data_IF_867739368629
#
_entry.id   IF_867739368629
#
_cell.length_a   1.000
_cell.length_b   1.000
_cell.length_c   1.000
_cell.angle_alpha   90.00
_cell.angle_beta   90.00
_cell.angle_gamma   90.00
#
_symmetry.space_group_name_H-M   'P 1'
#
loop_
_entity.id
_entity.type
_entity.pdbx_description
1 polymer ?
#
# COMPACT_ATOMS: atom_id res chain seq x y z
N UNK A 1 2.41 71.85 -4.76
CA UNK A 1 3.54 70.91 -3.71
C UNK A 1 2.67 70.16 -2.90
N UNK A 2 1.47 70.43 -2.25
CA UNK A 2 0.58 69.41 -1.58
C UNK A 2 -0.02 68.21 -1.87
N UNK A 3 -0.24 68.10 -3.75
CA UNK A 3 -0.81 67.19 -4.45
C UNK A 3 -0.24 66.22 -4.45
N UNK A 4 0.85 66.21 -5.27
CA UNK A 4 2.00 65.50 -5.86
C UNK A 4 2.06 64.29 -4.02
N UNK A 5 2.44 64.97 -2.92
CA UNK A 5 2.07 64.34 -1.63
C UNK A 5 1.73 63.34 -1.62
N UNK A 6 0.02 64.02 -1.37
CA UNK A 6 -1.12 62.97 -1.45
C UNK A 6 -1.02 62.20 -2.55
N UNK A 7 -0.98 62.14 -3.53
CA UNK A 7 -0.83 61.63 -5.08
C UNK A 7 0.25 60.20 -4.68
N UNK A 8 1.67 60.58 -4.10
CA UNK A 8 2.66 59.76 -4.05
C UNK A 8 1.81 58.76 -2.34
N UNK A 9 1.52 59.25 -1.66
CA UNK A 9 0.64 58.42 -0.25
C UNK A 9 -0.23 57.18 -0.67
N UNK A 10 -1.49 57.41 -2.00
CA UNK A 10 -1.95 56.87 -1.73
C UNK A 10 -1.49 55.74 -3.09
N UNK A 11 -0.66 55.88 -3.98
CA UNK A 11 0.29 55.30 -4.97
C UNK A 11 1.08 53.93 -3.87
N UNK A 12 1.64 54.41 -2.72
CA UNK A 12 1.95 53.85 -2.01
C UNK A 12 1.32 52.70 -1.50
N UNK A 13 0.01 52.96 -0.44
CA UNK A 13 -0.95 52.20 -0.09
C UNK A 13 -1.56 51.28 -1.10
N UNK A 14 -1.89 51.86 -2.80
CA UNK A 14 -2.31 50.76 -3.58
C UNK A 14 -1.06 49.37 -3.37
N UNK A 15 0.28 50.01 -3.52
CA UNK A 15 1.22 48.72 -3.88
C UNK A 15 1.11 47.84 -2.55
N UNK A 16 1.11 48.17 -1.25
CA UNK A 16 1.76 47.34 0.03
C UNK A 16 -0.24 46.33 0.17
N UNK A 17 -1.00 47.17 -0.87
CA UNK A 17 -2.65 45.84 -0.44
C UNK A 17 -2.30 44.88 -1.50
N UNK A 18 -1.54 45.17 -2.60
CA UNK A 18 -1.10 44.31 -3.79
C UNK A 18 -0.25 42.94 -3.16
N UNK A 19 0.58 43.02 -2.74
CA UNK A 19 1.45 41.97 -1.77
C UNK A 19 0.73 40.64 -0.59
N UNK A 20 -0.27 41.09 -0.07
CA UNK A 20 -0.96 40.12 0.82
C UNK A 20 -1.58 39.08 -0.10
N UNK A 21 -1.98 38.96 -1.87
CA UNK A 21 -2.45 38.25 -2.68
C UNK A 21 -1.65 37.16 -2.72
N UNK A 22 -0.87 36.89 -2.97
CA UNK A 22 0.46 35.70 -3.34
C UNK A 22 0.86 34.84 -2.50
N UNK A 23 0.75 35.05 -1.20
CA UNK A 23 1.01 33.67 -0.06
C UNK A 23 -0.28 32.44 -0.17
N UNK A 24 -1.66 32.75 -0.78
CA UNK A 24 -2.23 31.26 -0.55
C UNK A 24 -2.02 30.63 -1.36
N UNK A 25 -1.62 30.79 -2.67
CA UNK A 25 -1.45 29.65 -3.60
C UNK A 25 -0.26 28.37 -3.78
N UNK A 26 0.81 28.57 -2.71
CA UNK A 26 1.71 27.58 -2.79
C UNK A 26 1.51 26.34 -1.59
N UNK A 27 0.29 26.82 -0.80
CA UNK A 27 0.02 25.78 0.17
C UNK A 27 -1.16 24.44 -0.53
N UNK A 28 -1.51 24.82 -1.45
CA UNK A 28 -2.82 23.92 -1.85
C UNK A 28 -2.45 22.43 -2.79
N UNK A 29 -0.94 22.28 -2.66
CA UNK A 29 -0.62 21.26 -3.28
C UNK A 29 -0.08 19.92 -2.69
N UNK A 30 -0.75 19.10 -3.23
CA UNK A 30 -0.60 18.29 -1.95
C UNK A 30 0.34 16.46 -2.95
N UNK A 31 0.93 16.08 -2.80
CA UNK A 31 1.64 14.97 -3.30
C UNK A 31 1.16 13.44 -2.45
N UNK A 32 0.83 12.97 -3.23
CA UNK A 32 0.49 11.11 -2.50
C UNK A 32 0.81 10.28 -2.85
N UNK A 33 1.90 9.78 -2.12
CA UNK A 33 2.82 8.81 -2.77
C UNK A 33 1.47 7.16 -2.86
N UNK A 34 1.58 6.34 -3.70
CA UNK A 34 1.26 4.63 -3.44
C UNK A 34 1.76 3.62 -4.58
N UNK A 35 2.15 2.26 -3.59
CA UNK A 35 2.51 1.34 -4.27
C UNK A 35 1.60 0.83 -5.37
N UNK A 36 2.16 0.36 -6.44
CA UNK A 36 1.01 -0.62 -7.24
C UNK A 36 0.25 -1.69 -6.58
N UNK A 37 -0.72 -1.50 -5.70
CA UNK A 37 -1.50 -2.25 -5.32
C UNK A 37 -3.02 -1.97 -5.87
N UNK A 38 -3.81 -2.56 -5.84
CA UNK A 38 -5.26 -1.91 -6.62
C UNK A 38 -5.66 -1.29 -5.64
N UNK A 39 -5.86 -1.94 -4.61
CA UNK A 39 -6.77 -0.84 -3.28
C UNK A 39 -5.72 0.48 -2.98
N UNK A 40 -4.55 0.63 -2.79
CA UNK A 40 -3.75 1.92 -2.76
C UNK A 40 -4.35 2.63 -4.22
N UNK A 41 -4.33 2.01 -4.93
CA UNK A 41 -4.30 2.82 -6.14
C UNK A 41 -6.07 3.29 -6.58
N UNK A 42 -6.68 3.07 -6.15
CA UNK A 42 -8.16 3.23 -6.05
C UNK A 42 -8.34 4.45 -4.91
N UNK A 43 -7.73 3.73 -3.77
CA UNK A 43 -7.36 5.08 -2.62
C UNK A 43 -7.08 6.52 -2.93
N UNK A 44 -5.92 6.45 -3.55
CA UNK A 44 -4.83 7.56 -3.76
C UNK A 44 -6.08 7.94 -5.23
N UNK A 45 -6.09 7.70 -6.17
CA UNK A 45 -7.33 8.27 -7.35
C UNK A 45 -8.41 8.86 -7.00
N UNK A 46 -9.53 8.28 -5.66
CA UNK A 46 -10.18 8.56 -5.15
C UNK A 46 -9.92 9.90 -4.09
N UNK A 47 -9.21 9.85 -3.39
CA UNK A 47 -8.54 11.39 -2.71
C UNK A 47 -7.74 12.21 -3.69
N UNK A 48 -7.43 12.18 -4.69
CA UNK A 48 -6.80 13.13 -5.69
C UNK A 48 -8.49 13.78 -6.09
N UNK A 49 -9.33 12.69 -6.66
CA UNK A 49 -10.39 13.59 -7.05
C UNK A 49 -11.42 14.44 -6.08
N UNK A 50 -11.27 13.95 -4.69
CA UNK A 50 -12.07 14.42 -3.62
C UNK A 50 -11.16 15.78 -3.43
N UNK A 51 -9.99 15.85 -3.52
CA UNK A 51 -8.83 17.11 -3.12
C UNK A 51 -9.21 17.82 -4.23
N UNK A 52 -8.91 18.10 -5.01
CA UNK A 52 -8.89 18.46 -6.69
C UNK A 52 -10.59 19.46 -6.20
N UNK A 53 -11.53 18.47 -6.14
CA UNK A 53 -12.91 19.13 -5.80
C UNK A 53 -12.96 20.24 -4.53
N UNK A 54 -11.78 20.08 -3.80
CA UNK A 54 -11.90 20.99 -2.76
C UNK A 54 -10.92 22.37 -3.31
N UNK A 55 -9.91 21.98 -4.47
CA UNK A 55 -9.83 23.11 -4.92
C UNK A 55 -7.60 22.73 -4.38
N UNK A 56 -7.46 21.86 -4.23
CA UNK A 56 -5.88 21.27 -4.09
C UNK A 56 -5.47 20.82 -5.38
N UNK A 57 -4.68 20.79 -5.71
CA UNK A 57 -3.32 20.41 -6.75
C UNK A 57 -2.97 18.80 -6.15
N UNK A 58 -3.04 17.97 -6.81
CA UNK A 58 -2.99 16.36 -6.02
C UNK A 58 -1.80 16.52 -7.13
N UNK A 59 -0.80 15.76 -6.61
CA UNK A 59 0.18 15.07 -7.28
C UNK A 59 0.35 13.43 -7.23
N UNK A 60 0.02 12.35 -7.91
CA UNK A 60 0.20 11.26 -7.79
C UNK A 60 1.38 10.22 -8.39
N UNK A 61 2.14 10.08 -6.81
CA UNK A 61 3.65 9.66 -7.22
C UNK A 61 3.58 8.10 -6.93
N UNK A 62 3.45 6.94 -8.24
CA UNK A 62 3.85 5.78 -7.91
C UNK A 62 5.35 5.22 -7.45
N UNK A 63 5.07 4.55 -6.48
CA UNK A 63 6.86 3.91 -5.94
C UNK A 63 6.52 2.41 -5.20
N UNK A 64 7.45 1.83 -5.53
CA UNK A 64 8.21 0.83 -4.31
C UNK A 64 7.77 1.10 -2.85
N UNK A 65 7.26 0.39 -2.17
CA UNK A 65 7.40 0.95 -0.32
C UNK A 65 8.67 1.32 0.32
N UNK A 66 9.60 1.25 0.05
CA UNK A 66 10.50 1.57 0.30
C UNK A 66 11.06 2.99 -0.04
N UNK A 67 10.93 3.26 -1.12
CA UNK A 67 11.11 4.71 -1.59
C UNK A 67 10.20 5.94 -0.96
N UNK A 68 8.90 5.23 -0.89
CA UNK A 68 7.68 6.05 -0.18
C UNK A 68 7.93 6.08 0.73
N UNK A 69 8.26 5.30 1.64
CA UNK A 69 8.86 5.44 3.13
C UNK A 69 9.74 6.48 3.43
N UNK A 70 10.76 6.59 2.58
CA UNK A 70 12.15 7.24 2.39
C UNK A 70 11.85 9.07 1.91
N UNK A 71 10.44 9.10 1.04
CA UNK A 71 9.95 9.89 1.05
C UNK A 71 9.05 10.78 1.73
N UNK A 72 8.19 9.73 1.97
CA UNK A 72 7.17 10.37 3.49
C UNK A 72 8.37 10.72 4.61
N UNK A 73 9.45 10.43 5.31
CA UNK A 73 10.22 10.90 6.31
C UNK A 73 10.99 12.11 5.88
N UNK A 74 11.32 11.92 4.60
CA UNK A 74 11.76 12.96 3.73
C UNK A 74 11.05 14.52 3.58
N UNK A 75 9.69 14.30 3.64
CA UNK A 75 8.69 15.42 3.22
C UNK A 75 8.64 15.54 2.12
N UNK A 76 9.21 14.81 1.01
CA UNK A 76 8.67 14.59 -0.78
C UNK A 76 7.16 14.39 -1.07
N UNK A 77 6.69 13.85 -0.31
CA UNK A 77 5.47 13.52 -0.32
C UNK A 77 4.49 13.71 0.98
N UNK A 78 3.89 14.08 1.02
CA UNK A 78 2.56 14.43 1.87
C UNK A 78 1.79 13.58 2.37
N UNK A 79 1.41 12.46 1.95
CA UNK A 79 0.30 11.34 2.27
C UNK A 79 0.64 10.20 1.92
N UNK A 80 0.66 8.90 2.24
CA UNK A 80 0.35 7.27 1.95
C UNK A 80 -1.02 6.94 2.51
N UNK A 81 -1.85 6.14 1.83
CA UNK A 81 -2.88 5.83 2.37
C UNK A 81 -3.16 4.44 2.91
N UNK A 82 -2.28 3.85 2.01
CA UNK A 82 -2.23 2.43 2.48
C UNK A 82 -0.76 1.27 3.71
N UNK A 83 -0.81 2.51 4.48
CA UNK A 83 0.06 1.88 5.68
C UNK A 83 -0.66 0.74 6.41
N UNK A 84 -0.37 -0.35 6.16
CA UNK A 84 -0.85 -1.83 6.54
C UNK A 84 0.45 -2.04 8.04
N UNK A 85 -1.01 -1.86 9.36
CA UNK A 85 -0.43 -1.65 10.56
C UNK A 85 -0.76 -2.64 11.32
N UNK A 86 -0.09 -3.25 12.60
CA UNK A 86 1.12 -3.05 13.11
C UNK A 86 2.08 -3.93 12.54
N UNK A 87 1.69 -5.33 11.79
CA UNK A 87 2.49 -6.22 11.30
C UNK A 87 3.74 -6.09 10.00
N UNK A 88 2.79 -5.64 9.12
CA UNK A 88 2.75 -6.00 7.65
C UNK A 88 4.27 -5.05 7.38
N UNK A 89 3.58 -3.45 8.25
CA UNK A 89 5.09 -2.33 7.87
C UNK A 89 5.57 -1.88 8.77
N UNK A 90 5.74 -2.93 9.53
CA UNK A 90 6.56 -2.64 11.08
C UNK A 90 7.89 -2.07 10.76
N UNK A 91 8.31 -3.00 9.98
CA UNK A 91 9.93 -2.41 9.86
C UNK A 91 9.92 -0.78 9.41
N UNK A 92 8.78 -0.85 8.11
CA UNK A 92 9.76 0.48 8.18
C UNK A 92 8.96 1.71 9.16
N UNK A 93 8.13 1.14 9.65
CA UNK A 93 7.36 2.32 10.99
C UNK A 93 8.03 2.49 12.03
N UNK A 94 9.01 0.91 12.33
CA UNK A 94 10.13 1.64 13.43
C UNK A 94 11.32 1.86 12.66
N UNK A 95 11.40 2.18 11.52
CA UNK A 95 13.21 2.91 10.98
C UNK A 95 12.54 4.44 10.55
N UNK A 96 11.33 5.04 10.63
CA UNK A 96 11.10 6.13 9.69
C UNK A 96 9.63 6.51 10.70
N UNK A 97 9.06 5.88 11.82
CA UNK A 97 7.87 6.28 12.31
C UNK A 97 7.65 7.89 13.05
N UNK A 98 8.85 8.17 13.45
CA UNK A 98 9.49 9.12 14.45
C UNK A 98 9.26 10.73 13.54
N UNK A 99 8.93 10.18 12.18
CA UNK A 99 8.84 11.53 11.11
C UNK A 99 7.73 11.27 10.61
N UNK A 100 6.65 10.08 10.78
CA UNK A 100 5.29 10.31 10.24
C UNK A 100 3.98 10.54 11.19
N UNK A 101 3.39 11.56 10.75
CA UNK A 101 2.04 11.37 11.30
C UNK A 101 0.77 10.22 10.94
N UNK A 102 0.39 9.98 11.73
CA UNK A 102 -0.91 9.30 11.60
C UNK A 102 -2.28 10.19 11.38
N UNK A 103 -2.73 9.82 10.15
CA UNK A 103 -4.30 11.03 9.54
C UNK A 103 -5.04 10.13 10.32
N UNK A 104 -4.96 8.68 10.19
CA UNK A 104 -6.65 8.22 10.54
C UNK A 104 -6.53 6.56 10.12
N UNK A 105 -7.73 5.50 10.35
CA UNK A 105 -7.91 4.47 9.50
C UNK A 105 -8.51 4.63 8.33
N UNK A 106 -7.79 3.92 7.47
CA UNK A 106 -8.83 3.65 6.63
C UNK A 106 -9.76 2.04 6.42
N UNK A 107 -8.86 1.36 6.68
CA UNK A 107 -10.14 0.13 6.69
C UNK A 107 -9.57 -0.83 7.92
N UNK A 108 -10.18 -1.36 8.80
CA UNK A 108 -10.02 -1.68 10.24
C UNK A 108 -9.96 -3.39 10.22
N UNK A 109 -10.02 -4.16 9.15
CA UNK A 109 -10.02 -5.41 9.06
C UNK A 109 -9.38 -6.15 8.02
N UNK A 110 -8.31 -5.64 7.60
CA UNK A 110 -7.38 -6.11 6.82
C UNK A 110 -6.56 -7.23 7.28
N UNK A 111 -6.60 -8.20 6.53
CA UNK A 111 -6.24 -9.74 6.87
C UNK A 111 -4.76 -9.94 5.46
N UNK A 112 -3.75 -10.62 5.81
CA UNK A 112 -2.52 -11.08 4.79
C UNK A 112 -2.30 -12.76 5.31
N UNK A 113 -1.54 -12.74 4.39
CA UNK A 113 -1.79 -14.42 4.60
C UNK A 113 -1.30 -15.26 3.12
N UNK A 114 -1.29 -16.79 3.47
CA UNK A 114 -1.09 -17.57 1.86
C UNK A 114 -2.61 -18.03 1.51
N UNK A 115 -3.22 -17.68 0.41
CA UNK A 115 -4.17 -18.13 -0.08
C UNK A 115 -3.85 -19.34 -1.11
N UNK A 116 -4.58 -20.14 -1.47
CA UNK A 116 -5.25 -21.14 -2.23
C UNK A 116 -6.25 -21.21 -3.07
N UNK A 117 -6.86 -21.71 -4.28
CA UNK A 117 -8.19 -22.09 -4.57
C UNK A 117 -8.67 -22.98 -3.55
N UNK A 118 -10.47 -22.74 -3.74
CA UNK A 118 -11.11 -23.29 -2.78
C UNK A 118 -11.50 -24.85 -2.88
N UNK A 119 -11.14 -25.53 -4.48
CA UNK A 119 -10.87 -27.05 -4.26
C UNK A 119 -9.46 -27.22 -3.98
N UNK A 120 -8.92 -26.96 -3.53
CA UNK A 120 -7.40 -26.71 -2.62
C UNK A 120 -7.92 -27.92 -1.73
N UNK A 121 -7.10 -28.96 -1.11
CA UNK A 121 -7.98 -30.08 0.00
C UNK A 121 -7.28 -29.67 1.16
N UNK A 122 -6.12 -29.32 1.55
CA UNK A 122 -4.97 -28.32 2.22
C UNK A 122 -6.32 -27.52 3.22
N UNK A 123 -6.18 -27.24 4.32
CA UNK A 123 -6.31 -25.98 5.10
C UNK A 123 -5.18 -25.33 5.56
N UNK A 124 -4.19 -25.53 6.14
CA UNK A 124 -3.24 -25.09 6.80
C UNK A 124 -2.44 -24.86 6.23
N UNK A 125 -1.10 -23.85 6.11
CA UNK A 125 0.14 -23.87 6.00
C UNK A 125 1.41 -25.13 6.21
N UNK A 126 0.71 -25.37 7.64
CA UNK A 126 1.53 -26.93 7.72
C UNK A 126 1.34 -27.82 6.79
N UNK A 127 0.25 -28.28 6.34
CA UNK A 127 0.49 -28.88 5.21
C UNK A 127 0.84 -28.93 3.96
N UNK A 128 1.35 -27.84 3.85
CA UNK A 128 2.55 -26.99 2.31
C UNK A 128 3.43 -28.07 2.03
N UNK A 129 4.57 -28.20 2.76
CA UNK A 129 5.85 -29.20 2.83
C UNK A 129 5.26 -30.65 2.11
N UNK A 130 4.21 -31.25 2.90
CA UNK A 130 3.83 -32.64 2.63
C UNK A 130 2.99 -32.52 1.29
N UNK A 131 2.54 -31.33 0.62
CA UNK A 131 2.15 -31.38 -0.69
C UNK A 131 3.02 -30.90 -2.13
N UNK A 132 4.24 -30.19 -1.72
CA UNK A 132 5.16 -29.40 -2.65
C UNK A 132 4.77 -29.76 -3.76
N UNK A 133 4.96 -31.12 -4.16
CA UNK A 133 4.93 -31.15 -5.31
C UNK A 133 3.71 -30.76 -6.29
N UNK A 134 2.44 -30.74 -5.98
CA UNK A 134 1.14 -30.62 -6.40
C UNK A 134 1.44 -28.63 -6.53
N UNK A 135 1.71 -28.13 -5.74
CA UNK A 135 2.71 -26.48 -5.89
C UNK A 135 3.34 -26.21 -6.61
N UNK A 136 4.06 -26.76 -7.60
CA UNK A 136 5.39 -26.89 -7.94
C UNK A 136 6.28 -26.28 -7.34
N UNK A 137 6.42 -26.89 -6.02
CA UNK A 137 7.42 -26.07 -4.74
C UNK A 137 7.64 -24.44 -5.17
N UNK A 138 6.51 -23.83 -5.34
CA UNK A 138 6.50 -22.51 -5.61
C UNK A 138 5.22 -22.00 -4.86
N UNK A 139 5.48 -20.40 -4.16
CA UNK A 139 5.02 -19.80 -3.77
C UNK A 139 5.12 -18.50 -3.99
N UNK A 140 3.77 -17.86 -5.21
CA UNK A 140 3.52 -16.84 -6.16
C UNK A 140 3.24 -15.42 -5.04
N UNK A 141 4.26 -14.94 -4.95
CA UNK A 141 4.35 -13.40 -4.14
C UNK A 141 4.10 -12.55 -5.66
N UNK A 142 4.65 -11.33 -5.33
CA UNK A 142 4.20 -9.58 -5.50
C UNK A 142 6.02 -9.29 -5.36
N UNK A 143 6.20 -8.18 -5.50
CA UNK A 143 7.56 -6.92 -5.15
C UNK A 143 7.96 -7.39 -4.21
N UNK A 144 9.24 -7.55 -4.18
CA UNK A 144 10.27 -8.11 -3.23
C UNK A 144 9.82 -7.31 -1.63
N UNK A 145 9.91 -5.79 -1.91
CA UNK A 145 9.43 -4.78 -0.95
C UNK A 145 8.66 -4.62 -0.21
N UNK A 146 7.89 -5.44 -0.84
CA UNK A 146 6.01 -5.67 0.18
C UNK A 146 6.14 -6.44 1.72
N UNK A 147 5.46 -5.66 2.21
CA UNK A 147 5.89 -6.59 3.66
C UNK A 147 5.42 -7.68 3.32
N UNK A 148 4.15 -8.41 3.18
CA UNK A 148 3.85 -9.77 2.78
C UNK A 148 4.77 -10.36 2.39
N UNK A 149 5.62 -10.68 1.25
CA UNK A 149 6.58 -10.87 0.89
C UNK A 149 7.89 -11.43 2.14
N UNK A 150 8.38 -10.42 3.01
CA UNK A 150 9.15 -10.51 4.40
C UNK A 150 8.29 -11.67 5.19
N UNK A 151 7.40 -10.97 5.59
CA UNK A 151 6.39 -12.04 6.37
C UNK A 151 6.52 -13.49 6.01
N UNK A 152 6.22 -13.96 4.61
CA UNK A 152 6.13 -15.04 3.98
C UNK A 152 7.35 -16.06 4.02
N UNK A 153 8.66 -15.00 3.82
CA UNK A 153 10.28 -15.44 4.19
C UNK A 153 10.03 -15.71 5.58
N UNK A 154 9.78 -15.09 6.85
CA UNK A 154 9.43 -15.85 8.01
C UNK A 154 8.40 -16.92 8.46
N UNK A 155 7.75 -17.11 7.28
CA UNK A 155 6.55 -18.38 7.35
C UNK A 155 7.33 -19.64 6.92
N UNK A 156 7.98 -19.44 5.68
CA UNK A 156 8.64 -20.15 5.02
C UNK A 156 9.87 -21.17 6.20
N UNK A 157 10.81 -20.18 6.91
CA UNK A 157 11.33 -20.81 7.86
C UNK A 157 10.76 -21.56 8.89
N UNK A 158 9.32 -20.59 9.44
CA UNK A 158 8.86 -20.57 10.65
C UNK A 158 8.09 -22.43 10.23
N UNK A 159 7.58 -22.71 9.31
CA UNK A 159 6.86 -23.79 8.97
C UNK A 159 7.47 -24.66 8.17
N UNK A 160 9.00 -24.60 8.33
CA UNK A 160 9.99 -25.89 7.79
C UNK A 160 9.67 -25.85 5.98
N UNK A 161 9.03 -24.91 5.29
CA UNK A 161 8.92 -25.20 3.63
C UNK A 161 10.16 -24.94 3.16
N UNK A 162 11.22 -26.00 3.39
CA UNK A 162 12.64 -25.56 3.06
C UNK A 162 12.58 -25.91 1.62
N UNK A 163 11.38 -26.72 0.88
CA UNK A 163 11.25 -27.23 -0.40
C UNK A 163 10.58 -26.37 -1.31
N UNK A 164 10.18 -25.42 -0.53
CA UNK A 164 9.78 -24.06 -1.22
C UNK A 164 10.47 -22.77 -1.69
N UNK A 165 9.98 -22.51 -3.17
CA UNK A 165 10.77 -20.74 -3.45
C UNK A 165 9.86 -19.90 -3.46
N UNK A 166 10.07 -19.07 -2.97
CA UNK A 166 9.09 -17.81 -2.88
C UNK A 166 9.01 -16.82 -4.45
N UNK A 167 8.42 -16.69 -5.04
CA UNK A 167 8.87 -16.42 -6.21
C UNK A 167 8.06 -14.66 -6.43
N UNK A 168 9.14 -13.79 -6.97
CA UNK A 168 9.03 -12.57 -7.01
C UNK A 168 8.25 -12.02 -8.17
N UNK A 169 7.07 -11.28 -8.17
CA UNK A 169 6.48 -10.75 -9.11
C UNK A 169 6.17 -9.31 -9.10
N UNK A 170 4.88 -8.89 -9.74
CA UNK A 170 4.23 -8.05 -9.30
C UNK A 170 2.51 -8.39 -9.44
N UNK A 171 1.84 -7.84 -8.24
CA UNK A 171 0.50 -8.27 -7.91
C UNK A 171 -0.64 -8.48 -9.09
N UNK A 172 -0.24 -8.03 -10.29
CA UNK A 172 -0.68 -8.38 -11.77
C UNK A 172 -0.31 -9.92 -12.35
N UNK A 173 0.92 -9.94 -12.25
CA UNK A 173 1.32 -11.05 -12.56
C UNK A 173 1.24 -11.99 -11.54
N UNK A 174 1.28 -11.98 -10.91
CA UNK A 174 0.64 -13.17 -9.14
C UNK A 174 -0.57 -13.54 -9.51
N UNK A 175 -1.88 -12.29 -9.91
CA UNK A 175 -2.99 -12.72 -10.62
C UNK A 175 -2.97 -13.09 -11.55
N UNK A 176 -2.38 -13.09 -12.71
CA UNK A 176 -2.53 -14.12 -13.89
C UNK A 176 -2.09 -15.39 -14.07
N UNK A 177 -0.92 -15.53 -13.12
CA UNK A 177 -0.55 -17.02 -12.71
C UNK A 177 -1.88 -18.21 -11.79
N UNK A 178 -2.23 -16.86 -11.07
CA UNK A 178 -3.51 -17.42 -10.21
C UNK A 178 -4.48 -17.75 -11.20
N UNK A 179 -4.82 -16.69 -12.21
CA UNK A 179 -6.19 -17.53 -13.33
C UNK A 179 -5.89 -18.43 -13.85
N UNK A 180 -4.50 -18.54 -14.63
CA UNK A 180 -4.30 -19.74 -15.19
C UNK A 180 -4.20 -21.11 -14.76
N UNK A 181 -3.66 -20.84 -13.32
CA UNK A 181 -3.34 -22.65 -12.33
C UNK A 181 -5.00 -22.67 -12.00
N UNK A 182 -6.04 -21.90 -12.30
CA UNK A 182 -7.53 -21.86 -11.90
C UNK A 182 -8.42 -22.56 -12.82
N UNK A 183 -8.29 -21.66 -14.43
CA UNK A 183 -8.76 -22.28 -15.40
C UNK A 183 -7.97 -23.74 -16.35
N UNK A 184 -6.86 -24.43 -15.85
CA UNK A 184 -6.38 -25.86 -15.50
C UNK A 184 -6.67 -26.93 -14.57
N UNK A 185 -7.61 -25.96 -13.47
CA UNK A 185 -7.71 -26.71 -12.38
C UNK A 185 -6.48 -27.25 -11.29
N UNK A 186 -5.13 -26.64 -11.69
CA UNK A 186 -3.99 -26.67 -11.31
C UNK A 186 -3.73 -26.57 -9.52
N UNK A 187 -3.14 -26.71 -8.98
CA UNK A 187 -3.06 -26.09 -7.52
C UNK A 187 -1.70 -25.12 -7.39
N UNK A 188 -2.40 -23.95 -7.16
CA UNK A 188 -1.29 -22.86 -6.62
C UNK A 188 -1.58 -22.49 -4.97
N UNK A 189 -0.78 -21.74 -4.70
CA UNK A 189 -0.36 -21.09 -3.43
C UNK A 189 0.13 -19.74 -4.31
N UNK A 190 -0.39 -18.49 -3.35
CA UNK A 190 -0.12 -17.31 -3.78
C UNK A 190 0.20 -16.81 -2.16
N UNK A 191 0.54 -15.39 -1.94
CA UNK A 191 0.40 -14.64 -1.33
C UNK A 191 -0.99 -13.87 -1.59
N UNK A 192 -1.59 -12.92 -0.59
CA UNK A 192 -2.49 -12.25 -0.52
C UNK A 192 -3.40 -12.16 0.49
N UNK A 193 -4.29 -11.16 0.30
CA UNK A 193 -4.54 -10.16 1.10
C UNK A 193 -6.21 -9.73 1.14
N UNK A 194 -6.91 -9.37 2.47
CA UNK A 194 -7.58 -8.57 2.21
C UNK A 194 -8.00 -7.25 2.81
N UNK A 195 -8.70 -5.79 2.25
CA UNK A 195 -9.29 -6.02 1.04
C UNK A 195 -9.32 -6.00 -0.55
N UNK A 196 -9.26 -7.23 -1.01
CA UNK A 196 -9.19 -7.45 -2.61
C UNK A 196 -10.23 -7.75 -3.47
N UNK A 197 -10.56 -7.78 -4.37
CA UNK A 197 -11.36 -7.88 -5.50
C UNK A 197 -11.18 -9.15 -5.98
N UNK A 198 -10.08 -10.04 -6.24
CA UNK A 198 -9.73 -11.70 -5.82
C UNK A 198 -10.65 -12.61 -5.73
N UNK A 199 -10.81 -11.76 -3.99
CA UNK A 199 -12.07 -12.94 -3.61
C UNK A 199 -13.51 -13.20 -4.22
N UNK A 200 -13.80 -12.10 -4.52
CA UNK A 200 -15.06 -11.64 -5.29
C UNK A 200 -14.91 -12.02 -6.82
N UNK A 201 -14.38 -12.48 -7.47
CA UNK A 201 -14.14 -13.20 -8.77
C UNK A 201 -13.35 -14.56 -8.91
N UNK A 202 -12.69 -14.81 -7.58
CA UNK A 202 -12.23 -15.91 -7.58
C UNK A 202 -12.86 -17.03 -6.25
N UNK A 203 -13.31 -17.86 -6.73
CA UNK A 203 -13.29 -18.82 -5.20
C UNK A 203 -12.28 -19.23 -4.49
N UNK A 204 -11.27 -18.49 -3.45
CA UNK A 204 -10.69 -18.07 -2.97
C UNK A 204 -10.50 -19.02 -1.29
N UNK A 205 -9.64 -19.50 -0.65
CA UNK A 205 -9.63 -19.37 0.68
C UNK A 205 -7.69 -19.17 1.34
N UNK A 206 -7.68 -18.56 2.46
CA UNK A 206 -6.44 -18.66 3.24
C UNK A 206 -6.33 -19.46 3.57
N UNK A 207 -5.31 -20.33 3.93
CA UNK A 207 -4.73 -21.35 4.48
C UNK A 207 -4.49 -20.56 5.67
N UNK A 208 -4.88 -21.51 7.00
CA UNK A 208 -4.41 -21.30 8.57
C UNK A 208 -3.47 -20.87 8.64
N UNK A 209 -3.15 -19.81 9.43
CA UNK A 209 -1.73 -19.91 9.95
C UNK A 209 -1.74 -20.15 11.42
N UNK A 210 -1.55 -21.24 11.66
CA UNK A 210 -1.57 -22.22 13.85
C UNK A 210 -0.23 -21.45 14.42
N UNK A 211 0.96 -20.78 13.84
CA UNK A 211 1.98 -20.54 14.22
C UNK A 211 1.44 -19.05 14.26
N UNK A 212 0.44 -18.01 13.78
CA UNK A 212 0.14 -16.55 14.15
C UNK A 212 1.61 -15.87 13.06
N UNK A 213 2.18 -16.18 12.01
CA UNK A 213 3.43 -15.55 11.50
C UNK A 213 3.36 -14.12 10.68
N UNK A 214 1.51 -14.17 10.44
CA UNK A 214 0.87 -13.65 10.11
C UNK A 214 -0.03 -12.62 10.58
N UNK A 215 -0.28 -13.00 11.71
CA UNK A 215 -0.53 -12.21 13.01
C UNK A 215 -1.96 -12.42 12.75
N UNK A 216 -2.86 -11.32 13.97
CA UNK A 216 -4.25 -11.60 13.28
C UNK A 216 -4.75 -10.59 12.42
N UNK A 217 -5.52 -9.66 12.46
CA UNK A 217 -5.93 -8.51 11.82
C UNK A 217 -5.19 -7.21 12.18
N UNK A 218 -4.98 -6.68 10.62
CA UNK A 218 -4.09 -5.64 10.60
C UNK A 218 -5.20 -4.29 10.12
N UNK A 219 -4.85 -3.27 10.45
CA UNK A 219 -5.61 -2.05 9.66
C UNK A 219 -4.65 -0.92 8.92
N UNK A 220 -5.90 -0.65 8.10
CA UNK A 220 -5.14 0.12 7.05
C UNK A 220 -4.95 1.41 7.27
N UNK A 221 -4.18 2.09 7.40
CA UNK A 221 -3.90 3.60 7.93
C UNK A 221 -3.43 4.30 6.70
N UNK A 222 -3.75 6.22 6.84
CA UNK A 222 -3.38 7.02 5.80
C UNK A 222 -2.43 7.76 6.64
N UNK A 223 -0.79 7.99 6.31
CA UNK A 223 0.08 8.60 6.97
C UNK A 223 0.41 9.83 6.56
#
# INVERSE_FOLDING_TARGET
MRIYKIVGIVLSAMLLLASCAHSDLEEKKIKIAYANWLEGIAMSHLAKVVLEEHGYEVELQNADLAPIFVSMSGKKSDVFLDAWLPITMKDYMDQYGDSIEFLGEVYGEARVGLVVPQYVTIQSISELEANKDRFSSEIVGIDAGAGIMKTTDKAIAAYGLDGYTLMTSSSSTMLASLKKAMDKGEWIVITGWTPHWMFDQFDLKFLDDPKKVYGDLEEIHAI
#
